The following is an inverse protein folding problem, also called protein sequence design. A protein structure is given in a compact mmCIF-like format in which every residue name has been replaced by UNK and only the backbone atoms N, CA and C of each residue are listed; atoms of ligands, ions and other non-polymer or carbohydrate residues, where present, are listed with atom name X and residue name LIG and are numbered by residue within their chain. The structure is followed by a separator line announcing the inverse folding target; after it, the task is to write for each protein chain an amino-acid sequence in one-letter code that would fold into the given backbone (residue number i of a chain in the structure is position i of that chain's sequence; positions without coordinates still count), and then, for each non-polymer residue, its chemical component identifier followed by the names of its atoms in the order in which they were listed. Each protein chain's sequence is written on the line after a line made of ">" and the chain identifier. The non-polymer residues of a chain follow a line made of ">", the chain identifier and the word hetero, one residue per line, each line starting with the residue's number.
data_IF_205097503181
#
_entry.id   IF_205097503181
#
_cell.length_a   1.000
_cell.length_b   1.000
_cell.length_c   1.000
_cell.angle_alpha   90.00
_cell.angle_beta   90.00
_cell.angle_gamma   90.00
#
_symmetry.space_group_name_H-M   'P 1'
#
loop_
_entity.id
_entity.type
_entity.pdbx_description
1 polymer ?
#
# COMPACT_ATOMS: atom_id res chain seq x y z
N UNK A 1 -2.95 9.03 -19.96
CA UNK A 1 -2.09 8.03 -19.61
C UNK A 1 -2.09 7.85 -18.37
N UNK A 2 -2.21 6.32 -17.84
CA UNK A 2 -2.15 5.62 -16.16
C UNK A 2 -0.94 5.76 -15.10
N UNK A 3 -0.27 6.66 -14.42
CA UNK A 3 0.64 6.26 -13.99
C UNK A 3 1.03 4.91 -13.43
N UNK A 4 2.32 4.53 -13.51
CA UNK A 4 2.74 3.25 -12.76
C UNK A 4 2.04 2.84 -11.43
N UNK A 5 1.61 1.41 -11.66
CA UNK A 5 1.02 0.70 -10.34
C UNK A 5 1.76 1.41 -8.61
N UNK A 6 3.10 1.47 -8.86
CA UNK A 6 3.68 1.81 -7.06
C UNK A 6 3.18 3.15 -6.91
N UNK A 7 2.89 4.25 -7.94
CA UNK A 7 1.91 5.40 -7.61
C UNK A 7 1.24 4.96 -5.89
N UNK A 8 0.54 4.27 -6.40
CA UNK A 8 -0.64 4.42 -4.97
C UNK A 8 0.44 3.73 -3.65
N UNK A 9 1.29 2.89 -3.73
CA UNK A 9 2.11 3.00 -2.51
C UNK A 9 2.59 4.36 -2.20
N UNK A 10 3.28 5.46 -3.27
CA UNK A 10 3.82 6.15 -3.09
C UNK A 10 2.78 7.75 -2.29
N UNK A 11 1.31 7.67 -2.48
CA UNK A 11 0.58 8.14 -2.34
C UNK A 11 -0.40 7.40 -1.16
N UNK A 12 -0.52 6.61 -0.84
CA UNK A 12 -0.65 6.19 0.91
C UNK A 12 0.61 6.24 1.69
N UNK A 13 1.63 6.01 1.46
CA UNK A 13 2.68 6.62 1.90
C UNK A 13 2.65 8.11 2.95
N UNK A 14 2.81 8.83 2.12
CA UNK A 14 2.39 10.22 2.16
C UNK A 14 0.85 10.58 2.95
N UNK A 15 0.54 9.95 2.88
CA UNK A 15 -0.84 10.18 3.71
C UNK A 15 -0.69 10.18 4.82
N UNK A 16 -0.07 8.64 4.94
CA UNK A 16 0.32 7.94 6.35
C UNK A 16 1.34 8.47 7.40
N UNK A 17 1.87 8.96 6.53
CA UNK A 17 3.00 10.05 7.17
C UNK A 17 4.36 8.85 7.58
N UNK A 18 4.59 7.83 6.05
CA UNK A 18 5.69 6.47 6.77
C UNK A 18 6.37 6.88 5.97
N UNK A 19 7.77 6.40 6.54
CA UNK A 19 8.62 6.32 5.55
C UNK A 19 9.16 5.18 4.54
N UNK A 20 9.30 5.99 3.03
CA UNK A 20 9.39 4.72 2.02
C UNK A 20 10.67 5.67 0.90
N UNK A 21 11.61 6.16 1.06
CA UNK A 21 12.97 6.91 0.44
C UNK A 21 12.74 6.21 -0.70
N UNK A 22 13.84 4.55 0.11
CA UNK A 22 13.72 3.93 -1.22
C UNK A 22 12.95 3.41 -2.59
N UNK A 23 11.79 3.39 -1.74
CA UNK A 23 10.77 3.09 -2.55
C UNK A 23 10.17 4.67 -3.77
N UNK A 24 9.80 5.74 -2.77
CA UNK A 24 10.12 6.80 -3.69
C UNK A 24 11.06 7.15 -4.89
N UNK A 25 12.83 6.80 -4.71
CA UNK A 25 13.26 6.67 -5.75
C UNK A 25 13.21 6.10 -6.79
N UNK A 26 12.75 4.19 -6.35
CA UNK A 26 12.46 3.65 -7.13
C UNK A 26 10.98 3.64 -7.97
N UNK A 27 10.22 4.60 -7.66
CA UNK A 27 9.00 5.19 -8.43
C UNK A 27 9.47 5.62 -8.94
N UNK A 28 10.25 6.66 -8.99
CA UNK A 28 10.19 7.75 -9.79
C UNK A 28 11.43 6.98 -10.79
N UNK A 29 12.33 6.11 -10.80
CA UNK A 29 12.88 5.47 -11.93
C UNK A 29 11.75 4.36 -12.81
N UNK A 30 10.71 4.07 -12.15
CA UNK A 30 9.84 3.45 -13.12
C UNK A 30 8.99 4.08 -13.74
N UNK A 31 8.52 5.49 -13.00
CA UNK A 31 7.88 6.74 -13.80
C UNK A 31 8.19 6.93 -15.16
N UNK A 32 9.53 7.21 -14.79
CA UNK A 32 10.97 7.42 -16.07
C UNK A 32 10.89 6.59 -17.87
N UNK A 33 11.06 5.11 -16.72
CA UNK A 33 10.88 4.12 -17.82
C UNK A 33 9.63 3.89 -18.51
N UNK A 34 8.43 4.25 -17.83
CA UNK A 34 6.73 4.10 -18.63
C UNK A 34 7.33 5.42 -19.45
N UNK A 35 7.86 6.80 -19.66
CA UNK A 35 7.81 7.72 -20.38
C UNK A 35 7.46 9.01 -19.85
N UNK A 36 7.26 8.92 -18.21
CA UNK A 36 7.03 10.35 -17.77
C UNK A 36 8.27 10.93 -16.99
N UNK A 37 8.35 12.23 -17.74
CA UNK A 37 9.42 12.78 -17.69
C UNK A 37 9.38 14.83 -17.31
N UNK A 38 9.77 14.79 -15.94
CA UNK A 38 9.66 15.95 -15.42
C UNK A 38 11.32 16.69 -14.81
N UNK A 39 11.55 17.59 -14.26
CA UNK A 39 12.92 17.97 -13.95
C UNK A 39 12.84 17.18 -12.22
N UNK A 40 12.11 17.27 -11.41
CA UNK A 40 12.19 16.82 -10.37
C UNK A 40 11.75 15.41 -10.11
N UNK A 41 11.18 14.58 -10.92
CA UNK A 41 11.21 12.87 -11.53
C UNK A 41 13.01 12.82 -11.64
N UNK A 42 13.33 13.22 -12.30
CA UNK A 42 15.23 13.29 -12.90
C UNK A 42 15.93 12.85 -11.62
N UNK A 43 15.43 14.23 -11.03
CA UNK A 43 16.30 14.78 -9.81
C UNK A 43 16.09 13.57 -8.59
N UNK A 44 14.68 12.62 -8.48
CA UNK A 44 14.29 12.05 -7.55
C UNK A 44 15.23 10.54 -7.90
N UNK A 45 14.66 10.41 -9.23
CA UNK A 45 15.43 8.89 -9.62
C UNK A 45 16.83 8.79 -9.48
N UNK A 46 17.23 10.18 -9.40
CA UNK A 46 18.99 10.29 -9.44
C UNK A 46 19.39 10.46 -7.70
N UNK A 47 18.97 9.92 -6.77
CA UNK A 47 19.49 10.37 -5.15
C UNK A 47 19.76 8.76 -4.72
N UNK A 48 20.85 9.32 -4.17
CA UNK A 48 21.39 8.26 -3.86
C UNK A 48 22.08 8.18 -1.82
N UNK A 49 21.62 9.01 -1.42
CA UNK A 49 21.38 8.74 -0.11
C UNK A 49 22.23 10.11 0.85
N UNK A 50 21.85 10.93 -0.02
CA UNK A 50 22.59 12.44 0.21
C UNK A 50 20.94 13.19 1.04
N UNK A 51 20.13 13.06 0.82
CA UNK A 51 18.75 13.80 1.14
C UNK A 51 17.74 12.89 2.62
N UNK A 52 17.59 14.25 3.29
CA UNK A 52 16.91 13.56 4.27
C UNK A 52 15.39 13.25 4.12
N UNK A 53 15.07 12.96 5.07
CA UNK A 53 13.24 12.22 4.66
C UNK A 53 12.43 13.71 4.23
N UNK A 54 12.53 15.07 5.21
CA UNK A 54 12.07 15.71 5.05
C UNK A 54 12.14 16.52 3.31
N UNK A 55 13.35 16.46 3.04
CA UNK A 55 14.13 16.90 1.45
C UNK A 55 13.51 15.79 0.75
N UNK A 56 13.60 14.73 1.01
CA UNK A 56 12.82 13.45 0.15
C UNK A 56 11.26 13.35 0.36
N UNK A 57 10.38 14.27 1.40
CA UNK A 57 9.11 14.66 0.83
C UNK A 57 9.16 15.38 0.35
N UNK A 58 9.59 16.28 0.21
CA UNK A 58 9.30 17.47 -0.77
C UNK A 58 9.74 17.84 -1.75
N UNK A 59 10.65 17.07 -2.16
CA UNK A 59 11.07 16.36 -3.65
C UNK A 59 9.85 15.74 -4.44
N UNK A 60 9.58 14.78 -3.33
CA UNK A 60 8.04 14.12 -3.99
C UNK A 60 6.99 14.91 -4.29
N UNK A 61 6.80 15.97 -3.31
CA UNK A 61 5.43 16.38 -3.48
C UNK A 61 5.60 17.42 -4.46
N UNK A 62 7.00 17.70 -5.03
CA UNK A 62 6.94 18.60 -6.04
C UNK A 62 6.98 17.83 -7.63
N UNK A 63 7.36 16.61 -7.30
CA UNK A 63 7.27 15.64 -8.89
C UNK A 63 5.66 15.18 -8.97
N UNK A 64 4.87 14.83 -7.71
CA UNK A 64 3.03 14.97 -7.37
C UNK A 64 2.35 16.03 -8.18
N UNK A 65 2.70 17.54 -8.04
CA UNK A 65 2.71 18.44 -8.68
C UNK A 65 2.87 18.59 -10.14
N UNK A 66 4.23 17.88 -10.41
CA UNK A 66 4.42 18.61 -11.82
C UNK A 66 3.40 17.41 -12.93
N UNK A 67 3.30 16.37 -11.98
CA UNK A 67 2.98 14.87 -13.05
C UNK A 67 1.29 15.27 -12.52
N UNK A 68 0.71 16.42 -12.15
CA UNK A 68 -0.88 16.67 -11.88
C UNK A 68 -1.35 15.60 -10.74
N UNK A 69 -1.00 14.81 -9.92
CA UNK A 69 -1.67 13.86 -9.04
C UNK A 69 -1.98 14.33 -8.04
N UNK A 70 -3.37 14.47 -7.40
CA UNK A 70 -3.87 14.96 -6.58
C UNK A 70 -4.30 13.59 -5.77
N UNK A 71 -3.53 13.27 -4.57
CA UNK A 71 -3.97 12.48 -3.37
C UNK A 71 -4.60 12.91 -2.19
N UNK A 72 -5.59 14.14 -2.11
CA UNK A 72 -6.32 15.28 -1.10
C UNK A 72 -7.10 14.33 -1.05
N UNK A 73 -7.90 13.36 -1.53
CA UNK A 73 -8.98 12.55 -0.60
C UNK A 73 -7.91 11.25 -0.56
N UNK A 74 -8.66 11.11 0.59
CA UNK A 74 -8.19 10.22 1.91
C UNK A 74 -8.47 8.08 1.22
N UNK A 75 -9.61 8.85 0.94
CA UNK A 75 -10.36 6.91 1.18
C UNK A 75 -9.95 6.55 -0.62
N UNK A 76 -9.88 7.83 -1.47
CA UNK A 76 -9.68 7.02 -2.75
C UNK A 76 -8.28 6.50 -2.93
N UNK A 77 -7.44 7.45 -2.12
CA UNK A 77 -5.76 6.68 -1.69
C UNK A 77 -5.77 5.48 -1.57
N UNK A 78 -6.63 5.25 -0.45
CA UNK A 78 -6.53 4.51 0.06
C UNK A 78 -7.52 2.88 -0.48
N UNK A 79 -8.02 3.39 -0.90
CA UNK A 79 -8.73 2.06 -2.08
C UNK A 79 -8.10 1.68 -2.91
N UNK A 80 -6.99 2.80 -3.61
CA UNK A 80 -5.90 2.41 -4.58
C UNK A 80 -4.68 1.73 -4.21
N UNK A 81 -4.44 1.63 -3.16
CA UNK A 81 -3.49 0.86 -2.47
C UNK A 81 -3.50 -0.23 -2.04
N UNK A 82 -4.84 -0.17 -1.64
CA UNK A 82 -5.60 -1.91 -1.23
C UNK A 82 -5.58 -2.54 -2.55
N UNK A 83 -5.84 -1.89 -3.95
CA UNK A 83 -6.01 -2.56 -5.28
C UNK A 83 -4.69 -3.19 -5.26
N UNK A 84 -3.30 -2.28 -5.14
CA UNK A 84 -2.22 -1.99 -5.56
C UNK A 84 -1.66 -3.32 -4.88
N UNK A 85 -1.93 -3.77 -3.35
CA UNK A 85 -1.21 -4.40 -2.75
C UNK A 85 -2.28 -6.20 -3.02
N UNK A 86 -3.90 -5.98 -3.59
CA UNK A 86 -4.55 -7.07 -3.94
C UNK A 86 -3.69 -7.53 -5.26
N UNK A 87 -3.64 -6.94 -5.92
CA UNK A 87 -3.03 -7.39 -7.26
C UNK A 87 -1.27 -7.91 -7.06
N UNK A 88 -0.68 -7.66 -6.35
CA UNK A 88 0.75 -8.08 -5.75
C UNK A 88 0.39 -9.21 -5.33
N UNK A 89 -0.51 -9.87 -4.25
CA UNK A 89 -1.16 -10.48 -3.32
C UNK A 89 -1.32 -11.97 -4.60
N UNK A 90 -1.99 -11.52 -5.36
CA UNK A 90 -2.58 -12.46 -6.70
C UNK A 90 -1.71 -12.69 -7.78
N UNK A 91 -0.77 -11.72 -8.02
CA UNK A 91 0.55 -12.10 -8.86
C UNK A 91 1.42 -13.16 -8.36
N UNK A 92 1.28 -12.98 -7.07
CA UNK A 92 2.26 -13.99 -5.79
C UNK A 92 3.90 -12.79 -5.49
N UNK A 93 3.65 -11.77 -5.81
CA UNK A 93 4.53 -10.34 -5.45
C UNK A 93 4.64 -10.15 -3.94
N UNK A 94 3.52 -10.38 -3.38
CA UNK A 94 3.70 -9.97 -2.16
C UNK A 94 2.94 -11.49 -1.32
N UNK A 95 3.50 -11.78 0.38
CA UNK A 95 2.56 -12.74 0.90
C UNK A 95 1.09 -11.87 1.44
N UNK A 96 -0.09 -12.72 1.75
CA UNK A 96 -1.56 -12.46 1.64
C UNK A 96 -1.02 -12.25 3.05
N UNK A 97 -0.50 -12.74 4.15
CA UNK A 97 0.01 -12.37 5.32
C UNK A 97 0.27 -11.02 5.74
N UNK A 98 1.28 -10.79 4.92
CA UNK A 98 1.80 -9.35 4.81
C UNK A 98 1.17 -8.31 4.42
N UNK A 99 0.36 -8.67 3.50
CA UNK A 99 -0.21 -7.36 2.61
C UNK A 99 -1.72 -7.54 3.75
N UNK A 100 -2.04 -7.82 4.31
CA UNK A 100 -3.02 -8.42 5.53
C UNK A 100 -2.70 -7.37 6.86
N UNK A 101 -1.45 -7.81 6.92
CA UNK A 101 -0.76 -7.28 8.08
C UNK A 101 -0.44 -5.74 8.00
N UNK A 102 -0.05 -5.20 6.84
CA UNK A 102 0.21 -3.72 6.38
C UNK A 102 -1.08 -3.18 6.12
N UNK A 103 -1.82 -3.74 5.79
CA UNK A 103 -3.64 -3.34 5.93
C UNK A 103 -4.31 -2.93 7.36
N UNK A 104 -4.31 -3.98 8.26
CA UNK A 104 -4.38 -4.05 9.54
C UNK A 104 -3.62 -2.72 10.24
N UNK A 105 -2.41 -2.53 10.07
CA UNK A 105 -1.70 -1.15 10.59
C UNK A 105 -1.87 -0.18 10.31
N UNK A 106 -2.22 0.40 9.08
CA UNK A 106 -3.38 1.29 8.56
C UNK A 106 -4.53 1.92 8.95
N UNK A 107 -5.31 0.50 9.27
CA UNK A 107 -6.21 0.88 10.13
C UNK A 107 -6.20 1.38 11.22
N UNK A 108 -5.03 1.47 11.96
CA UNK A 108 -4.84 1.62 13.48
C UNK A 108 -4.21 3.22 13.49
N UNK A 109 -3.61 3.24 12.11
CA UNK A 109 -2.64 4.90 12.02
C UNK A 109 -4.20 5.65 11.30
N UNK A 110 -4.88 5.07 10.70
CA UNK A 110 -6.06 5.99 10.40
C UNK A 110 -7.23 6.05 11.29
N UNK A 111 -6.85 5.97 12.40
CA UNK A 111 -8.45 6.27 13.33
C UNK A 111 -9.36 5.07 13.10
N UNK A 112 -9.01 3.70 13.24
CA UNK A 112 -10.15 3.33 12.97
C UNK A 112 -11.09 3.50 11.68
N UNK A 113 -10.58 3.57 10.18
CA UNK A 113 -11.27 3.76 9.26
C UNK A 113 -11.87 2.43 8.90
N UNK A 114 -13.60 2.61 8.53
CA UNK A 114 -14.09 1.23 8.22
C UNK A 114 -13.84 0.72 6.97
N UNK A 115 -12.99 1.79 6.26
CA UNK A 115 -12.63 0.76 5.02
C UNK A 115 -11.74 -0.56 5.24
N UNK A 116 -11.32 -0.37 6.18
CA UNK A 116 -9.72 -1.62 6.87
C UNK A 116 -10.55 -1.96 7.87
N UNK A 117 -11.92 -2.30 8.17
CA UNK A 117 -12.34 -2.79 9.48
C UNK A 117 -12.51 -4.55 8.58
N UNK A 118 -12.33 -5.12 7.34
CA UNK A 118 -12.15 -6.35 7.14
C UNK A 118 -10.83 -6.63 7.43
N UNK A 119 -10.11 -6.12 6.96
CA UNK A 119 -8.28 -6.53 6.92
C UNK A 119 -8.04 -6.75 8.55
N UNK A 120 -8.28 -5.39 9.11
CA UNK A 120 -8.48 -6.01 10.82
C UNK A 120 -8.64 -7.77 11.23
N UNK A 121 -10.30 -7.68 11.16
CA UNK A 121 -10.67 -9.36 11.35
C UNK A 121 -9.79 -9.91 10.81
N UNK A 122 -9.46 -10.29 9.49
CA UNK A 122 -9.18 -11.34 8.75
C UNK A 122 -7.77 -11.64 9.17
N UNK A 123 -7.00 -10.51 9.51
CA UNK A 123 -5.58 -10.99 10.06
C UNK A 123 -5.64 -11.22 11.71
N UNK A 124 -6.20 -10.58 12.42
CA UNK A 124 -6.50 -11.79 13.63
C UNK A 124 -7.10 -13.02 13.75
N UNK A 125 -7.74 -12.80 12.90
CA UNK A 125 -8.74 -14.52 12.67
C UNK A 125 -7.22 -15.62 12.41
N UNK A 126 -6.52 -14.90 11.22
CA UNK A 126 -5.61 -15.78 10.50
C UNK A 126 -4.78 -16.30 11.38
N UNK A 127 -3.73 -15.24 12.40
CA UNK A 127 -3.21 -15.32 13.40
C UNK A 127 -3.63 -16.13 14.98
N UNK A 128 -4.89 -15.73 14.83
CA UNK A 128 -4.95 -16.30 16.39
C UNK A 128 -5.26 -17.95 15.87
N UNK A 129 -5.81 -18.26 14.70
CA UNK A 129 -5.31 -19.88 13.79
C UNK A 129 -4.22 -20.52 13.85
N UNK A 130 -2.97 -19.56 13.91
CA UNK A 130 -1.80 -20.02 13.64
C UNK A 130 -1.14 -20.88 15.13
N UNK A 131 -1.92 -20.12 15.70
CA UNK A 131 -1.38 -20.71 17.71
C UNK A 131 -2.44 -21.58 18.22
N UNK A 132 -3.63 -21.38 17.72
CA UNK A 132 -5.17 -22.09 18.68
C UNK A 132 -5.73 -22.44 17.56
N UNK A 133 -6.92 -23.19 18.09
CA UNK A 133 -7.81 -24.28 17.42
C UNK A 133 -8.91 -23.18 17.14
N UNK A 134 -9.47 -22.00 17.75
CA UNK A 134 -10.69 -21.01 18.13
C UNK A 134 -9.93 -19.44 16.90
N UNK A 135 -10.96 -18.74 16.46
CA UNK A 135 -10.85 -17.84 16.62
C UNK A 135 -12.26 -16.59 16.72
N UNK A 136 -11.72 -15.28 17.16
CA UNK A 136 -13.44 -14.43 17.43
C UNK A 136 -14.01 -13.56 16.82
N UNK A 137 -13.04 -13.46 15.28
CA UNK A 137 -13.31 -12.20 14.55
C UNK A 137 -13.88 -12.20 13.32
N UNK A 138 -14.15 -13.53 12.66
CA UNK A 138 -14.91 -14.05 11.65
C UNK A 138 -15.54 -14.73 11.13
N UNK A 139 -16.81 -14.86 11.64
CA UNK A 139 -17.58 -16.17 11.10
C UNK A 139 -17.33 -17.30 10.24
N UNK A 140 -17.61 -18.65 10.91
CA UNK A 140 -17.42 -19.57 10.39
C UNK A 140 -16.30 -19.64 9.63
N UNK A 141 -14.99 -19.03 10.09
CA UNK A 141 -13.49 -19.62 10.16
C UNK A 141 -12.65 -20.32 10.85
N UNK A 142 -12.29 -20.68 9.85
CA UNK A 142 -11.31 -22.08 11.16
C UNK A 142 -9.99 -22.22 10.19
N UNK A 143 -8.93 -23.10 10.23
CA UNK A 143 -7.98 -23.17 9.84
C UNK A 143 -8.01 -23.86 8.75
N UNK A 144 -8.90 -24.68 7.98
CA UNK A 144 -9.66 -25.46 6.95
C UNK A 144 -9.96 -24.10 5.68
N UNK A 145 -9.99 -23.33 5.88
CA UNK A 145 -10.19 -22.12 5.19
C UNK A 145 -10.27 -20.76 5.37
N UNK A 146 -9.25 -20.29 6.32
CA UNK A 146 -8.58 -19.49 6.23
C UNK A 146 -7.56 -18.54 5.16
N UNK A 147 -6.62 -19.34 4.59
CA UNK A 147 -6.59 -19.02 3.60
C UNK A 147 -7.25 -18.70 2.43
N UNK A 148 -8.39 -19.89 2.48
CA UNK A 148 -9.03 -18.99 1.15
C UNK A 148 -10.02 -18.08 1.10
N UNK A 149 -10.11 -17.66 2.61
CA UNK A 149 -11.06 -16.41 2.83
C UNK A 149 -9.92 -15.09 2.76
N UNK A 150 -8.80 -15.55 2.89
CA UNK A 150 -7.82 -14.33 2.49
C UNK A 150 -7.39 -13.77 1.38
N UNK A 151 -7.53 -14.99 0.57
CA UNK A 151 -7.15 -15.10 -0.87
C UNK A 151 -8.50 -14.19 -1.69
N UNK A 152 -9.63 -14.86 -1.22
CA UNK A 152 -11.31 -14.59 -1.72
C UNK A 152 -11.22 -12.54 -1.62
N UNK A 153 -10.99 -12.10 -0.25
CA UNK A 153 -10.78 -10.84 0.16
C UNK A 153 -9.96 -10.18 -0.94
N UNK A 154 -8.38 -10.13 -1.19
CA UNK A 154 -8.00 -9.36 -2.07
C UNK A 154 -8.91 -9.91 -3.39
N UNK A 155 -9.33 -10.59 -3.86
CA UNK A 155 -9.84 -10.71 -5.31
C UNK A 155 -10.91 -9.69 -5.11
N UNK A 156 -11.83 -9.39 -4.30
CA UNK A 156 -12.68 -8.50 -4.73
C UNK A 156 -12.39 -7.03 -3.88
N UNK A 157 -11.37 -6.71 -4.51
CA UNK A 157 -10.37 -5.65 -4.35
C UNK A 157 -9.85 -5.36 -5.77
N UNK A 158 -9.88 -5.86 -6.44
CA UNK A 158 -8.73 -5.77 -7.80
C UNK A 158 -10.18 -5.53 -9.10
#
# INVERSE_FOLDING_TARGET
>A
MTPVAATAEVLAYKILKRHNEEGWVKWAYDMLLAGYETENLLILAGVRGMLDYFEMWTLTDKVLEELEIDYSDQDQVINGYVSYLAQRVLSGQEKPSAALYTLMSMYLDLDYTSLLSDSFDLYYAWKDLQYGEHQWYVLGVDRSNIDQKITDYFKERV
#
